data_IF_955020492444
#
_entry.id   IF_955020492444
#
_cell.length_a   1.000
_cell.length_b   1.000
_cell.length_c   1.000
_cell.angle_alpha   90.00
_cell.angle_beta   90.00
_cell.angle_gamma   90.00
#
_symmetry.space_group_name_H-M   'P 1'
#
loop_
_entity.id
_entity.type
_entity.pdbx_description
1 polymer ?
#
# COMPACT_ATOMS: atom_id res chain seq x y z
N UNK A 1 -4.10 -1.10 22.02
CA UNK A 1 -3.26 -1.02 21.35
C UNK A 1 -2.64 -0.42 20.44
N UNK A 2 -3.69 0.80 19.59
CA UNK A 2 -3.49 1.59 19.14
C UNK A 2 -3.35 3.14 19.68
N UNK A 3 -3.49 3.34 20.89
CA UNK A 3 -2.72 4.62 21.61
C UNK A 3 -1.27 3.94 21.75
N UNK A 4 -1.16 2.83 22.03
CA UNK A 4 0.37 2.54 22.07
C UNK A 4 1.28 2.51 21.01
N UNK A 5 0.29 2.09 19.44
CA UNK A 5 1.26 2.27 18.10
C UNK A 5 1.33 3.92 17.84
N UNK A 6 0.57 4.59 17.96
CA UNK A 6 0.19 6.27 18.16
C UNK A 6 1.40 6.83 19.16
N UNK A 7 1.67 6.20 20.41
CA UNK A 7 2.98 7.04 21.08
C UNK A 7 4.24 6.45 20.77
N UNK A 8 4.49 5.19 20.15
CA UNK A 8 6.05 4.67 19.83
C UNK A 8 6.13 5.29 17.91
N UNK A 9 5.36 5.65 17.20
CA UNK A 9 5.40 6.19 16.27
C UNK A 9 6.07 7.83 16.45
N UNK A 10 4.67 8.05 17.64
CA UNK A 10 5.59 9.73 17.90
C UNK A 10 6.82 9.94 18.48
N UNK A 11 7.15 8.83 19.25
CA UNK A 11 8.19 8.73 19.55
C UNK A 11 9.20 8.96 18.79
N UNK A 12 9.51 7.73 17.73
CA UNK A 12 10.52 7.87 16.71
C UNK A 12 10.20 8.84 16.09
N UNK A 13 9.01 10.15 15.44
CA UNK A 13 9.35 10.90 14.96
C UNK A 13 10.02 12.43 15.67
N UNK A 14 9.72 12.25 17.23
CA UNK A 14 10.56 13.36 17.67
C UNK A 14 11.78 13.03 18.31
N UNK A 15 12.25 11.59 18.22
CA UNK A 15 13.91 11.18 18.82
C UNK A 15 14.78 11.78 17.44
N UNK A 16 14.16 11.40 16.08
CA UNK A 16 14.83 11.07 14.94
C UNK A 16 15.00 13.12 13.82
N UNK A 17 13.61 13.74 14.81
CA UNK A 17 13.36 15.23 14.51
C UNK A 17 12.53 15.15 13.01
N UNK A 18 12.02 14.68 12.82
CA UNK A 18 10.98 14.70 11.76
C UNK A 18 9.60 15.44 11.98
N UNK A 19 9.31 15.60 10.32
CA UNK A 19 7.65 16.38 10.42
C UNK A 19 6.63 15.40 9.76
N UNK A 20 5.75 15.64 10.76
CA UNK A 20 4.23 14.71 10.72
C UNK A 20 3.74 15.90 9.22
N UNK A 21 3.46 14.86 7.86
CA UNK A 21 2.61 15.61 7.17
C UNK A 21 1.22 16.09 7.17
N UNK A 22 0.92 17.28 6.92
CA UNK A 22 -0.03 18.16 7.53
C UNK A 22 -1.43 17.34 6.76
N UNK A 23 -1.31 16.15 6.30
CA UNK A 23 -2.65 15.53 5.81
C UNK A 23 -2.33 13.93 6.10
N UNK A 24 -2.17 13.58 7.28
CA UNK A 24 -2.23 11.92 7.15
C UNK A 24 -3.02 11.27 6.74
N UNK A 25 -4.26 11.48 6.42
CA UNK A 25 -5.01 10.92 6.34
C UNK A 25 -5.37 10.55 4.13
N UNK A 26 -4.30 11.46 3.46
CA UNK A 26 -3.81 11.10 1.91
C UNK A 26 -2.81 11.32 1.53
N UNK A 27 -1.83 11.08 2.44
CA UNK A 27 -0.56 10.95 1.60
C UNK A 27 0.16 9.56 2.04
N UNK A 28 -0.58 8.77 3.04
CA UNK A 28 0.10 7.09 3.22
C UNK A 28 1.65 7.42 3.44
N UNK A 29 2.03 8.53 4.23
CA UNK A 29 3.28 8.77 4.63
C UNK A 29 3.44 8.45 6.53
N UNK A 30 4.17 8.31 6.47
CA UNK A 30 3.90 8.50 8.44
C UNK A 30 4.80 9.74 8.88
N UNK A 31 5.65 10.09 8.27
CA UNK A 31 7.24 11.29 8.77
C UNK A 31 7.72 11.57 7.18
N UNK A 32 8.28 12.51 7.97
CA UNK A 32 9.21 13.42 6.60
C UNK A 32 10.14 13.73 7.12
N UNK A 33 11.48 13.86 6.32
CA UNK A 33 12.69 14.47 7.22
C UNK A 33 12.83 15.66 5.94
N UNK A 34 13.06 16.48 6.47
CA UNK A 34 13.56 17.86 5.45
C UNK A 34 15.34 18.20 5.73
N UNK A 35 16.11 17.95 4.02
CA UNK A 35 17.08 17.93 4.74
C UNK A 35 18.12 18.43 3.14
N UNK A 36 18.32 19.87 3.34
CA UNK A 36 19.15 20.71 2.38
C UNK A 36 17.64 21.07 0.87
N UNK A 37 16.24 21.22 1.36
CA UNK A 37 15.50 21.32 0.50
C UNK A 37 14.64 20.11 0.17
N UNK A 38 15.34 18.74 -0.04
CA UNK A 38 14.86 17.66 -0.11
C UNK A 38 13.63 17.15 0.89
N UNK A 39 12.63 16.87 0.67
CA UNK A 39 11.46 16.38 1.86
C UNK A 39 11.76 14.71 1.01
N UNK A 40 12.14 13.85 2.09
CA UNK A 40 12.23 12.59 2.24
C UNK A 40 11.61 12.03 3.13
N UNK A 41 10.38 10.82 2.27
CA UNK A 41 8.94 10.34 3.01
C UNK A 41 9.98 8.82 4.00
N UNK A 42 9.18 9.04 4.97
CA UNK A 42 9.57 7.88 5.75
C UNK A 42 8.08 7.03 6.00
N UNK A 43 8.28 5.83 5.79
CA UNK A 43 7.17 4.65 6.20
C UNK A 43 7.76 4.46 7.76
N UNK A 44 6.85 4.56 9.24
CA UNK A 44 7.27 4.21 10.19
C UNK A 44 6.84 2.58 10.92
N UNK A 45 7.41 2.26 11.27
CA UNK A 45 7.36 0.54 12.00
C UNK A 45 7.88 0.82 13.54
N UNK A 46 7.12 0.24 14.37
CA UNK A 46 7.94 -0.61 15.93
C UNK A 46 7.33 -1.91 15.66
N UNK A 47 7.71 -2.89 16.83
CA UNK A 47 7.88 -3.77 16.89
C UNK A 47 8.17 -4.14 18.84
N UNK A 48 7.61 -5.04 19.53
CA UNK A 48 8.14 -5.66 20.79
C UNK A 48 8.67 -7.01 20.59
N UNK A 49 8.73 -7.26 19.11
CA UNK A 49 9.12 -8.89 18.66
C UNK A 49 10.62 -8.47 18.17
N UNK A 50 10.81 -9.59 17.50
CA UNK A 50 12.25 -9.86 16.86
C UNK A 50 11.58 -9.54 15.20
N UNK A 51 10.69 -9.86 14.88
CA UNK A 51 9.94 -9.74 13.11
C UNK A 51 9.00 -8.09 13.17
N UNK A 52 9.11 -7.41 12.32
CA UNK A 52 8.12 -6.13 12.18
C UNK A 52 6.67 -6.62 11.14
N UNK A 53 5.54 -6.24 11.62
CA UNK A 53 4.72 -6.68 10.70
C UNK A 53 4.08 -5.06 10.29
N UNK A 54 3.97 -5.39 8.91
CA UNK A 54 3.59 -4.09 7.68
C UNK A 54 2.60 -3.38 7.91
N UNK A 55 1.59 -4.73 7.07
CA UNK A 55 0.25 -4.19 6.67
C UNK A 55 -0.90 -5.39 6.35
N UNK A 56 -2.19 -5.37 7.21
CA UNK A 56 -3.19 -6.32 6.81
C UNK A 56 -3.29 -6.74 5.38
N UNK A 57 -3.47 -6.45 4.53
CA UNK A 57 -3.71 -6.62 2.73
C UNK A 57 -2.85 -5.86 1.91
N UNK A 58 -1.43 -6.55 2.05
CA UNK A 58 -0.25 -6.28 1.61
C UNK A 58 -1.01 -6.92 -0.53
N UNK A 59 -0.33 -5.66 -1.24
CA UNK A 59 -0.75 -5.65 -2.43
C UNK A 59 -0.44 -4.57 -3.58
N UNK A 60 -1.05 -4.27 -5.21
CA UNK A 60 0.00 -3.23 -5.53
C UNK A 60 -0.05 -1.66 -4.91
N UNK A 61 -0.86 -1.22 -4.71
CA UNK A 61 -1.10 0.21 -3.61
C UNK A 61 -0.35 0.09 -2.84
N UNK A 62 0.36 -0.82 -1.84
CA UNK A 62 1.91 -0.93 -0.62
C UNK A 62 2.87 -1.11 -1.70
N UNK A 63 2.89 -1.89 -2.77
CA UNK A 63 4.13 -1.49 -3.58
C UNK A 63 4.41 -0.59 -4.35
N UNK A 64 3.59 0.11 -4.49
CA UNK A 64 3.51 1.68 -5.16
C UNK A 64 4.38 2.59 -4.05
N UNK A 65 3.44 2.69 -3.09
CA UNK A 65 3.57 3.39 -1.69
C UNK A 65 4.81 3.30 -1.34
N UNK A 66 5.44 2.39 -1.19
CA UNK A 66 6.74 1.70 -0.63
C UNK A 66 8.05 1.26 -1.28
N UNK A 67 7.96 1.72 -2.65
CA UNK A 67 9.55 1.39 -3.71
C UNK A 67 10.20 2.89 -3.43
N UNK A 68 9.98 4.01 -3.42
CA UNK A 68 10.68 4.61 -2.76
C UNK A 68 10.69 5.73 -1.37
N UNK A 69 10.06 4.82 -0.79
CA UNK A 69 10.20 5.44 1.19
C UNK A 69 11.47 4.65 1.71
N UNK A 70 12.14 6.00 2.34
CA UNK A 70 12.73 5.54 3.47
C UNK A 70 11.92 4.84 4.76
N UNK A 71 12.98 3.79 5.74
CA UNK A 71 12.12 3.07 6.62
C UNK A 71 12.99 3.60 7.76
N UNK A 72 12.29 3.64 8.96
CA UNK A 72 12.60 3.53 10.39
C UNK A 72 11.98 2.61 11.15
N UNK A 73 12.37 1.54 11.89
CA UNK A 73 12.14 0.39 12.68
C UNK A 73 12.35 0.63 14.44
N UNK A 74 11.53 0.94 15.07
CA UNK A 74 11.60 1.05 16.61
C UNK A 74 11.52 -0.69 17.22
N UNK A 75 12.49 -1.06 17.55
CA UNK A 75 12.31 -2.11 18.41
C UNK A 75 11.99 -1.97 20.04
N UNK A 76 11.47 -2.66 20.52
CA UNK A 76 11.10 -2.10 21.90
C UNK A 76 11.57 -3.13 22.89
N UNK A 77 11.04 -2.88 24.04
CA UNK A 77 11.28 -4.11 25.01
C UNK A 77 9.85 -4.83 25.05
N UNK A 78 9.23 -5.90 26.17
CA UNK A 78 8.28 -6.89 26.00
C UNK A 78 7.34 -5.87 27.09
N UNK A 79 6.28 -5.34 26.53
CA UNK A 79 5.44 -4.42 26.79
C UNK A 79 5.76 -2.56 26.50
N UNK A 80 6.67 -2.72 25.42
CA UNK A 80 6.37 -1.56 24.40
C UNK A 80 6.60 0.11 25.29
N UNK A 81 7.02 -0.07 26.32
CA UNK A 81 7.41 1.44 26.92
C UNK A 81 9.05 1.52 26.85
N UNK A 82 9.75 0.49 26.70
CA UNK A 82 11.39 0.94 26.08
C UNK A 82 12.14 1.08 25.03
N UNK A 83 12.05 1.91 24.35
CA UNK A 83 12.73 1.12 23.00
C UNK A 83 14.51 0.94 23.35
N UNK A 84 15.06 0.10 22.59
CA UNK A 84 16.25 -0.69 22.79
C UNK A 84 16.91 0.14 21.40
N UNK A 85 16.59 -0.20 20.52
CA UNK A 85 17.13 1.07 18.96
C UNK A 85 16.39 0.95 18.32
N UNK A 86 17.26 1.54 17.00
CA UNK A 86 16.32 1.49 15.61
C UNK A 86 17.04 1.41 14.84
N UNK A 87 16.37 0.82 13.78
CA UNK A 87 17.23 0.85 12.31
C UNK A 87 16.20 1.80 11.04
N UNK A 88 17.69 2.12 10.60
CA UNK A 88 17.25 2.51 8.67
C UNK A 88 17.41 1.97 8.34
N UNK A 89 16.58 1.79 7.05
CA UNK A 89 16.79 1.47 5.42
C UNK A 89 16.46 2.38 4.69
N UNK A 90 17.35 2.23 3.71
CA UNK A 90 17.17 3.03 2.31
C UNK A 90 16.35 2.49 1.14
N UNK A 91 15.55 3.09 0.57
CA UNK A 91 14.50 2.32 -0.66
C UNK A 91 15.00 1.24 -0.89
N UNK A 92 16.44 1.37 -1.61
CA UNK A 92 17.87 0.52 -2.01
C UNK A 92 17.56 -0.73 -1.08
N UNK A 93 17.86 -0.88 -0.05
CA UNK A 93 17.88 -1.65 0.94
C UNK A 93 16.40 -2.50 1.56
N UNK A 94 15.14 -2.05 1.41
CA UNK A 94 14.49 -2.76 1.37
C UNK A 94 13.42 -3.10 0.02
N UNK A 95 14.06 -2.22 -1.29
CA UNK A 95 13.80 -3.46 -2.88
C UNK A 95 13.62 -5.22 -2.27
N UNK A 96 14.31 -5.62 -2.44
CA UNK A 96 14.00 -7.26 -2.17
C UNK A 96 13.24 -7.60 -1.63
N UNK A 97 12.84 -7.39 -0.15
CA UNK A 97 11.77 -8.13 0.41
C UNK A 97 10.38 -7.25 -0.06
N UNK A 98 10.36 -5.94 -0.86
CA UNK A 98 9.40 -5.68 -1.70
C UNK A 98 9.38 -6.67 -3.05
N UNK A 99 10.20 -6.87 -3.46
CA UNK A 99 9.80 -7.96 -4.56
C UNK A 99 9.54 -8.86 -4.52
N UNK A 100 10.33 -9.08 -3.22
CA UNK A 100 9.85 -10.91 -2.78
C UNK A 100 8.48 -11.11 -2.62
N UNK A 101 7.52 -10.40 -2.19
CA UNK A 101 6.67 -9.67 -1.69
C UNK A 101 5.69 -9.71 -3.12
N UNK A 102 5.89 -8.76 -3.67
CA UNK A 102 5.58 -8.52 -5.51
C UNK A 102 5.30 -9.76 -6.08
N UNK A 103 6.49 -10.70 -5.90
CA UNK A 103 6.52 -11.49 -6.83
C UNK A 103 5.29 -12.77 -6.31
N UNK A 104 5.20 -12.38 -5.17
CA UNK A 104 3.96 -13.95 -4.33
C UNK A 104 2.68 -13.55 -4.70
N UNK A 105 2.34 -12.34 -4.67
CA UNK A 105 1.10 -11.64 -5.06
C UNK A 105 1.10 -11.80 -6.70
N UNK A 106 2.09 -11.67 -7.35
CA UNK A 106 2.39 -10.88 -8.53
C UNK A 106 1.16 -11.79 -9.80
N UNK A 107 1.30 -13.25 -9.58
CA UNK A 107 0.06 -14.07 -10.98
C UNK A 107 -0.84 -13.69 -10.27
N UNK A 108 -1.41 -13.39 -9.48
CA UNK A 108 -3.06 -12.99 -8.97
C UNK A 108 -3.10 -12.15 -9.39
N UNK A 109 -2.80 -11.08 -9.92
CA UNK A 109 -2.50 -9.51 -10.30
C UNK A 109 -2.49 -9.56 -11.98
N UNK A 110 -1.89 -10.79 -12.19
CA UNK A 110 -1.98 -10.94 -14.02
C UNK A 110 -3.25 -11.48 -14.08
N UNK A 111 -3.67 -12.79 -13.38
CA UNK A 111 -5.18 -12.71 -13.60
C UNK A 111 -6.77 -11.54 -13.67
N UNK A 112 -6.23 -10.83 -13.12
CA UNK A 112 -6.69 -9.81 -12.46
C UNK A 112 -6.73 -8.95 -13.98
N UNK A 113 -5.69 -8.56 -15.00
CA UNK A 113 -5.78 -8.21 -15.95
C UNK A 113 -6.06 -9.07 -17.27
N UNK A 114 -6.24 -10.25 -17.11
CA UNK A 114 -5.81 -11.03 -18.17
C UNK A 114 -7.30 -11.54 -18.61
N UNK A 115 -8.34 -12.14 -17.30
CA UNK A 115 -9.30 -12.66 -16.98
C UNK A 115 -10.87 -12.23 -17.20
N UNK A 116 -10.71 -10.56 -17.09
CA UNK A 116 -11.28 -9.67 -17.40
C UNK A 116 -11.62 -9.68 -18.73
N UNK A 117 -10.24 -9.95 -19.71
CA UNK A 117 -10.77 -9.55 -21.15
C UNK A 117 -11.26 -10.87 -22.37
N UNK A 118 -11.54 -12.36 -21.15
CA UNK A 118 -11.84 -12.95 -21.68
C UNK A 118 -13.31 -13.46 -21.90
N UNK A 119 -13.90 -12.54 -20.92
CA UNK A 119 -15.39 -12.26 -20.75
C UNK A 119 -15.80 -12.01 -21.81
N UNK A 120 -16.70 -12.67 -22.15
CA UNK A 120 -17.84 -12.15 -23.53
C UNK A 120 -18.84 -11.85 -23.35
N UNK A 121 -19.83 -11.34 -24.16
CA UNK A 121 -20.95 -10.94 -24.24
C UNK A 121 -22.00 -12.02 -23.83
N UNK A 122 -21.98 -13.02 -24.26
CA UNK A 122 -22.85 -14.54 -24.04
C UNK A 122 -22.81 -14.78 -22.08
N UNK A 123 -21.72 -14.41 -21.68
CA UNK A 123 -21.41 -15.07 -20.42
C UNK A 123 -21.92 -13.56 -19.72
N UNK A 124 -21.84 -12.12 -20.34
CA UNK A 124 -22.80 -11.21 -20.06
C UNK A 124 -24.14 -11.70 -19.48
N UNK A 125 -25.19 -12.07 -20.78
CA UNK A 125 -26.24 -12.50 -20.84
C UNK A 125 -26.73 -13.34 -19.64
N UNK A 126 -25.66 -14.83 -19.35
CA UNK A 126 -25.78 -15.36 -18.61
C UNK A 126 -25.75 -15.40 -17.06
N UNK A 127 -25.22 -14.06 -16.88
CA UNK A 127 -25.09 -13.23 -15.36
C UNK A 127 -26.18 -12.64 -15.28
N UNK A 128 -26.31 -11.92 -15.85
CA UNK A 128 -27.63 -10.61 -15.79
C UNK A 128 -28.98 -10.63 -16.69
N UNK A 129 -28.98 -11.50 -17.51
CA UNK A 129 -30.10 -11.62 -18.57
C UNK A 129 -29.98 -10.85 -20.11
N UNK A 130 -30.41 -11.35 -21.06
CA UNK A 130 -29.86 -10.11 -22.06
C UNK A 130 -31.30 -9.22 -22.15
N UNK A 131 -30.96 -8.43 -22.52
CA UNK A 131 -31.29 -6.96 -22.57
C UNK A 131 -30.83 -6.14 -23.72
N UNK A 132 -32.06 -5.21 -24.41
CA UNK A 132 -31.00 -4.57 -25.49
C UNK A 132 -30.92 -2.95 -25.01
N UNK A 133 -31.48 -3.06 -23.62
CA UNK A 133 -30.97 -1.63 -22.65
C UNK A 133 -31.11 -1.93 -21.26
N UNK A 134 -29.89 -1.62 -20.65
CA UNK A 134 -29.49 -2.23 -19.01
C UNK A 134 -30.09 -1.05 -18.28
N UNK A 135 -30.49 -0.55 -17.31
CA UNK A 135 -31.10 0.26 -16.34
C UNK A 135 -29.42 0.55 -15.47
N UNK A 136 -29.56 1.75 -14.60
CA UNK A 136 -28.55 2.19 -13.74
C UNK A 136 -28.70 1.17 -12.89
N UNK A 137 -30.12 0.89 -12.41
CA UNK A 137 -29.95 -0.41 -11.49
C UNK A 137 -29.66 -1.59 -11.57
N UNK A 138 -29.75 -2.19 -12.60
CA UNK A 138 -28.91 -2.93 -13.20
C UNK A 138 -27.38 -3.07 -13.13
N UNK A 139 -26.52 -1.92 -13.55
CA UNK A 139 -25.71 -1.50 -13.10
C UNK A 139 -24.71 -1.52 -11.74
N UNK A 140 -25.79 -0.66 -11.44
CA UNK A 140 -25.26 -0.90 -9.71
C UNK A 140 -25.15 -1.80 -8.88
N UNK A 141 -26.85 -2.81 -9.75
CA UNK A 141 -26.58 -4.22 -8.70
C UNK A 141 -25.57 -5.40 -9.30
N UNK A 142 -25.07 -5.46 -10.37
CA UNK A 142 -23.59 -5.73 -10.66
C UNK A 142 -22.57 -5.50 -9.98
N UNK A 143 -22.24 -3.99 -10.19
CA UNK A 143 -20.84 -3.51 -9.65
C UNK A 143 -21.11 -3.12 -8.13
N UNK A 144 -22.37 -3.49 -7.47
CA UNK A 144 -22.54 -3.45 -6.22
C UNK A 144 -22.22 -2.27 -5.29
N UNK A 145 -22.44 -1.06 -6.32
CA UNK A 145 -22.25 -0.02 -5.94
C UNK A 145 -21.09 0.76 -5.42
N UNK A 146 -20.03 0.28 -5.94
CA UNK A 146 -18.69 0.41 -5.68
C UNK A 146 -17.82 1.75 -6.64
N UNK A 147 -18.57 2.13 -7.51
CA UNK A 147 -18.46 3.28 -8.47
C UNK A 147 -19.31 4.11 -7.69
N UNK A 148 -18.37 5.75 -7.88
CA UNK A 148 -19.36 6.83 -7.72
C UNK A 148 -20.49 6.81 -8.13
N UNK A 149 -21.84 7.61 -8.18
CA UNK A 149 -22.63 7.96 -9.35
C UNK A 149 -22.24 8.71 -10.29
N UNK A 150 -20.94 9.46 -10.19
CA UNK A 150 -21.01 10.01 -11.57
C UNK A 150 -19.91 9.06 -12.60
N UNK A 151 -19.81 8.22 -11.66
CA UNK A 151 -18.84 7.29 -12.51
C UNK A 151 -19.57 5.84 -13.69
N UNK A 152 -20.68 5.84 -12.61
CA UNK A 152 -22.16 5.54 -13.08
C UNK A 152 -22.45 5.78 -14.78
N UNK A 153 -22.60 6.93 -14.33
CA UNK A 153 -23.12 8.20 -15.49
C UNK A 153 -22.08 8.13 -16.45
N UNK A 154 -20.83 8.12 -16.47
CA UNK A 154 -20.32 8.69 -17.41
C UNK A 154 -19.95 7.32 -18.16
N UNK A 155 -20.14 5.96 -17.43
CA UNK A 155 -20.27 4.64 -18.37
C UNK A 155 -21.58 4.69 -19.12
N UNK A 156 -22.51 5.75 -19.09
CA UNK A 156 -23.80 5.41 -19.77
C UNK A 156 -23.38 5.70 -21.16
N UNK A 157 -23.17 4.47 -22.39
CA UNK A 157 -23.34 4.87 -23.73
C UNK A 157 -24.15 5.06 -24.48
N UNK A 158 -25.89 4.79 -23.56
CA UNK A 158 -27.11 5.39 -24.43
C UNK A 158 -27.48 6.49 -23.81
N UNK A 159 -28.91 7.73 -24.22
CA UNK A 159 -29.20 8.65 -24.03
C UNK A 159 -30.04 8.04 -22.14
N UNK A 160 -30.07 6.83 -21.98
CA UNK A 160 -31.11 6.60 -21.06
C UNK A 160 -30.80 5.52 -20.10
N UNK A 161 -29.44 4.63 -20.62
CA UNK A 161 -29.09 3.19 -19.95
C UNK A 161 -27.58 2.79 -20.46
N UNK A 162 -27.56 1.63 -20.20
CA UNK A 162 -26.64 0.89 -20.77
C UNK A 162 -26.71 -0.15 -21.83
N UNK A 163 -25.96 -0.10 -23.28
CA UNK A 163 -25.83 -1.31 -24.36
C UNK A 163 -25.35 -2.74 -23.51
N UNK A 164 -25.45 -3.25 -24.12
CA UNK A 164 -24.62 -5.18 -24.05
C UNK A 164 -23.26 -4.70 -24.03
N UNK A 165 -22.96 -4.06 -24.28
CA UNK A 165 -20.96 -3.78 -24.39
C UNK A 165 -20.88 -2.96 -23.62
N UNK A 166 -21.44 -1.64 -23.12
CA UNK A 166 -21.33 -0.72 -21.99
C UNK A 166 -21.81 -1.45 -20.71
N UNK A 167 -22.68 -2.50 -20.48
CA UNK A 167 -22.68 -3.42 -19.26
C UNK A 167 -21.28 -4.50 -19.31
N UNK A 168 -21.00 -5.23 -20.45
CA UNK A 168 -20.04 -6.07 -20.51
C UNK A 168 -18.90 -5.30 -19.57
N UNK A 169 -18.39 -3.98 -20.11
CA UNK A 169 -17.48 -3.35 -19.46
C UNK A 169 -17.32 -2.93 -18.02
N UNK A 170 -18.57 -2.91 -17.69
CA UNK A 170 -18.87 -2.99 -16.40
C UNK A 170 -18.81 -4.47 -15.19
N UNK A 171 -19.29 -5.63 -15.70
CA UNK A 171 -19.23 -6.96 -15.95
C UNK A 171 -17.32 -6.97 -15.43
N UNK A 172 -16.52 -6.85 -16.71
CA UNK A 172 -15.27 -6.61 -16.64
C UNK A 172 -14.56 -6.24 -15.43
N UNK A 173 -14.60 -4.81 -15.10
CA UNK A 173 -14.10 -4.20 -14.03
C UNK A 173 -15.01 -4.59 -12.86
N UNK A 174 -16.25 -5.00 -12.47
CA UNK A 174 -16.25 -5.95 -11.74
C UNK A 174 -15.90 -7.34 -10.87
N UNK A 175 -15.46 -8.04 -12.06
CA UNK A 175 -14.36 -9.39 -12.36
C UNK A 175 -12.32 -8.87 -11.63
N UNK A 176 -12.51 -7.84 -12.18
CA UNK A 176 -11.13 -7.49 -11.89
C UNK A 176 -11.23 -7.12 -10.68
N UNK A 177 -11.82 -6.11 -9.91
CA UNK A 177 -12.49 -5.92 -8.78
C UNK A 177 -12.24 -6.67 -8.00
N UNK A 178 -12.73 -8.16 -7.90
CA UNK A 178 -12.88 -9.38 -6.90
C UNK A 178 -11.69 -10.21 -7.04
N UNK A 179 -11.26 -10.31 -8.29
CA UNK A 179 -9.57 -10.93 -8.38
C UNK A 179 -8.89 -10.12 -7.37
N UNK A 180 -8.64 -8.68 -7.79
CA UNK A 180 -7.32 -7.82 -6.75
C UNK A 180 -7.73 -7.79 -5.49
N UNK A 181 -8.96 -7.37 -5.29
CA UNK A 181 -9.32 -7.52 -3.56
C UNK A 181 -9.04 -8.99 -3.09
N UNK A 182 -8.84 -10.05 -3.59
CA UNK A 182 -8.91 -11.41 -3.11
C UNK A 182 -7.30 -11.36 -3.36
N UNK A 183 -6.24 -10.99 -3.95
CA UNK A 183 -5.28 -10.99 -4.38
C UNK A 183 -3.96 -10.24 -3.70
N UNK A 184 -4.59 -10.33 -2.26
CA UNK A 184 -3.47 -9.74 -1.24
C UNK A 184 -2.85 -10.98 -0.73
N UNK A 185 -1.71 -10.52 -0.07
CA UNK A 185 -0.79 -10.76 0.93
C UNK A 185 -1.05 -10.13 2.52
N UNK A 186 -1.96 -11.68 3.58
CA UNK A 186 -2.14 -11.23 4.41
C UNK A 186 -0.87 -10.77 5.83
N UNK A 187 -0.95 -9.90 6.33
CA UNK A 187 -0.04 -9.16 7.46
C UNK A 187 1.56 -9.96 6.77
N UNK A 188 2.17 -9.61 6.23
CA UNK A 188 3.79 -10.06 5.95
C UNK A 188 4.46 -9.63 6.63
N UNK A 189 5.32 -10.34 7.44
CA UNK A 189 6.59 -9.85 8.15
C UNK A 189 7.76 -9.60 7.59
N UNK A 190 8.69 -9.22 7.85
CA UNK A 190 9.46 -8.26 7.65
C UNK A 190 10.21 -9.66 8.98
N UNK A 191 11.39 -10.45 8.68
CA UNK A 191 11.32 -11.10 9.25
C UNK A 191 13.69 -10.73 10.29
N UNK A 192 13.56 -11.60 11.47
CA UNK A 192 14.61 -10.92 11.49
C UNK A 192 16.00 -11.08 10.68
N UNK A 193 16.04 -12.11 10.41
CA UNK A 193 17.51 -12.39 9.67
C UNK A 193 17.38 -11.19 8.54
N UNK A 194 15.88 -10.60 8.23
CA UNK A 194 16.65 -9.53 7.19
C UNK A 194 17.07 -8.05 7.48
N UNK A 195 17.44 -8.42 9.01
CA UNK A 195 18.08 -6.76 9.30
C UNK A 195 19.41 -7.46 10.12
N UNK A 196 19.92 -8.27 9.72
CA UNK A 196 21.49 -8.69 10.20
C UNK A 196 22.43 -8.75 9.29
N UNK A 197 23.20 -7.99 10.27
CA UNK A 197 24.52 -7.18 10.29
C UNK A 197 24.01 -5.49 9.79
N UNK A 198 22.68 -4.62 9.78
CA UNK A 198 22.28 -3.36 10.13
C UNK A 198 22.84 -2.96 11.34
N UNK A 199 23.05 -1.20 10.80
CA UNK A 199 23.35 -0.61 11.86
C UNK A 199 22.53 -0.53 13.02
N UNK A 200 22.43 -0.55 14.18
CA UNK A 200 21.51 -0.25 15.23
C UNK A 200 22.22 1.22 15.92
N UNK A 201 20.80 2.23 16.01
CA UNK A 201 20.95 3.75 16.07
C UNK A 201 20.43 3.36 17.88
N UNK A 202 21.25 3.75 18.75
CA UNK A 202 20.52 3.76 19.67
C UNK A 202 21.52 5.22 20.82
N UNK A 203 21.82 5.99 19.74
CA UNK A 203 22.13 7.18 20.02
C UNK A 203 22.02 8.30 19.27
N UNK A 204 22.03 9.30 19.47
CA UNK A 204 22.40 10.85 18.13
C UNK A 204 21.23 10.28 17.18
N UNK A 205 20.36 10.31 17.53
CA UNK A 205 19.23 9.34 16.47
C UNK A 205 19.07 10.46 15.44
N UNK A 206 18.31 11.89 15.05
CA UNK A 206 18.51 12.52 14.58
C UNK A 206 19.55 12.75 13.66
N UNK A 207 21.11 13.00 14.22
CA UNK A 207 22.01 12.78 13.53
C UNK A 207 22.21 12.03 12.56
N UNK A 208 22.56 10.47 13.24
CA UNK A 208 23.16 9.69 12.65
C UNK A 208 22.10 9.53 11.24
N UNK A 209 20.83 9.31 11.67
CA UNK A 209 19.68 9.55 10.06
C UNK A 209 20.30 9.85 9.97
N UNK A 210 20.73 11.30 9.60
CA UNK A 210 20.77 12.32 8.32
C UNK A 210 22.04 12.03 7.64
N UNK A 211 22.90 11.46 8.70
CA UNK A 211 23.92 10.88 7.94
C UNK A 211 23.56 9.83 6.93
N UNK A 212 23.05 8.89 7.54
CA UNK A 212 22.78 7.80 6.86
C UNK A 212 22.08 8.22 5.44
N UNK A 213 21.47 8.64 5.47
CA UNK A 213 20.27 9.51 4.50
C UNK A 213 20.99 10.19 3.57
N UNK A 214 22.24 11.20 3.60
CA UNK A 214 22.97 11.81 2.97
C UNK A 214 23.58 10.63 2.36
N UNK A 215 24.82 9.68 2.93
CA UNK A 215 25.33 8.94 2.13
C UNK A 215 24.26 8.12 1.45
N UNK A 216 23.26 7.51 1.59
CA UNK A 216 22.26 7.32 0.83
C UNK A 216 22.08 7.99 -0.84
N UNK A 217 21.99 8.89 -0.80
CA UNK A 217 21.25 10.12 -1.57
C UNK A 217 22.77 10.31 -2.18
N UNK A 218 24.20 10.22 -2.20
CA UNK A 218 25.40 10.59 -2.36
C UNK A 218 25.40 9.02 -3.36
N UNK A 219 25.35 7.96 -3.08
CA UNK A 219 25.43 7.03 -3.55
C UNK A 219 24.54 6.40 -4.95
N UNK A 220 23.38 7.24 -5.17
CA UNK A 220 23.02 7.58 -6.11
C UNK A 220 22.21 8.35 -7.11
N UNK A 221 23.71 9.11 -6.85
CA UNK A 221 24.18 10.62 -7.74
C UNK A 221 25.31 10.15 -8.61
#
# INVERSE_FOLDING_TARGET
>A
MTVQDDSRENELIQLFNLERPVNLSRSGTDAILTLNELKITFELKSTTKTSVTTVRDFGPEHIKKWRGKHWLFGFYEKGGKILKYCLYASPKMMAPWISEKSDYVGSDYKLAQLIPELISISLLYEIVGEKEVYTLEDAQSLQKRQYTIQEYRNKMDLESGYSPEGMLSILKDRCKYLIERGSTLNNPHIPASYFEGWERITTNHAQRLRELVTETIQENT
#
